data_IF_388290841394
#
_entry.id   IF_388290841394
#
_cell.length_a   1.000
_cell.length_b   1.000
_cell.length_c   1.000
_cell.angle_alpha   90.00
_cell.angle_beta   90.00
_cell.angle_gamma   90.00
#
_symmetry.space_group_name_H-M   'P 1'
#
loop_
_entity.id
_entity.type
_entity.pdbx_description
1 polymer ?
#
# COMPACT_ATOMS: atom_id res chain seq x y z
N UNK A 1 2.50 -6.31 -7.22
CA UNK A 1 2.51 -4.80 -7.95
C UNK A 1 3.16 -4.32 -8.94
N UNK A 2 2.99 -3.70 -9.38
CA UNK A 2 4.14 -3.38 -10.45
C UNK A 2 5.31 -2.27 -10.18
N UNK A 3 5.54 -2.13 -9.33
CA UNK A 3 6.52 -1.17 -8.45
C UNK A 3 6.81 -1.90 -7.12
N UNK A 4 8.24 -1.89 -6.80
CA UNK A 4 8.83 -2.20 -5.97
C UNK A 4 8.52 -0.96 -4.87
N UNK A 5 8.64 -1.21 -3.26
CA UNK A 5 8.81 -0.18 -2.25
C UNK A 5 9.06 0.74 -2.44
N UNK A 6 10.64 0.64 -3.03
CA UNK A 6 11.86 1.49 -3.19
C UNK A 6 11.43 2.39 -3.92
N UNK A 7 11.09 1.81 -5.24
CA UNK A 7 10.62 2.27 -6.49
C UNK A 7 9.12 3.62 -5.53
N UNK A 8 8.31 3.48 -5.24
CA UNK A 8 7.40 4.02 -4.59
C UNK A 8 7.73 5.41 -4.00
N UNK A 9 8.88 4.74 -2.77
CA UNK A 9 9.48 6.29 -1.97
C UNK A 9 9.90 6.89 -3.39
N UNK A 10 10.77 6.64 -3.81
CA UNK A 10 11.44 7.40 -5.27
C UNK A 10 9.99 8.03 -5.72
N UNK A 11 9.42 7.97 -6.14
CA UNK A 11 8.74 8.55 -6.73
C UNK A 11 7.76 9.70 -5.70
N UNK A 12 7.16 9.17 -4.73
CA UNK A 12 6.90 9.99 -3.40
C UNK A 12 7.69 11.67 -3.25
N UNK A 13 9.34 11.07 -3.69
CA UNK A 13 10.00 12.21 -3.41
C UNK A 13 10.23 12.78 -4.55
N UNK A 14 9.91 12.75 -5.57
CA UNK A 14 9.93 13.38 -7.00
C UNK A 14 8.71 14.45 -7.11
N UNK A 15 7.68 13.65 -6.65
CA UNK A 15 6.11 14.63 -6.45
C UNK A 15 6.10 15.79 -5.75
N UNK A 16 6.66 15.25 -4.27
CA UNK A 16 6.94 16.10 -3.22
C UNK A 16 7.71 17.15 -3.53
N UNK A 17 9.19 17.26 -4.31
CA UNK A 17 9.68 18.06 -5.28
C UNK A 17 8.88 18.91 -6.26
N UNK A 18 8.10 17.82 -7.39
CA UNK A 18 7.30 19.09 -8.02
C UNK A 18 5.79 19.78 -7.53
N UNK A 19 5.73 19.37 -6.35
CA UNK A 19 4.61 20.15 -5.34
C UNK A 19 4.97 21.32 -5.42
N UNK A 20 5.98 21.48 -4.73
CA UNK A 20 6.36 22.80 -4.57
C UNK A 20 7.12 23.67 -5.75
N UNK A 21 6.83 23.22 -6.85
CA UNK A 21 7.26 24.29 -8.20
C UNK A 21 5.51 24.83 -8.94
N UNK A 22 4.77 23.52 -8.34
CA UNK A 22 3.31 23.73 -8.91
C UNK A 22 2.45 25.09 -8.67
N UNK A 23 2.21 25.89 -9.36
CA UNK A 23 1.33 27.26 -9.19
C UNK A 23 0.17 26.94 -9.56
N UNK A 24 -0.05 26.08 -10.03
CA UNK A 24 -1.72 26.10 -10.62
C UNK A 24 -2.26 24.93 -9.78
N UNK A 25 -3.66 25.35 -9.31
CA UNK A 25 -4.38 25.19 -8.14
C UNK A 25 -4.89 23.49 -8.31
N UNK A 26 -5.51 23.69 -9.57
CA UNK A 26 -6.16 22.86 -10.21
C UNK A 26 -4.91 21.03 -10.24
N UNK A 27 -3.97 21.47 -10.60
CA UNK A 27 -2.84 20.49 -10.77
C UNK A 27 -1.93 20.07 -9.33
N UNK A 28 -2.08 20.64 -8.49
CA UNK A 28 -1.80 20.60 -7.04
C UNK A 28 -2.76 19.68 -6.89
N UNK A 29 -3.93 19.76 -6.53
CA UNK A 29 -5.04 18.68 -6.08
C UNK A 29 -4.62 17.02 -6.52
N UNK A 30 -4.69 17.41 -7.85
CA UNK A 30 -4.56 16.37 -8.24
C UNK A 30 -3.15 15.24 -7.82
N UNK A 31 -2.13 15.99 -7.78
CA UNK A 31 -1.00 15.47 -7.14
C UNK A 31 -0.72 15.73 -5.58
N UNK A 32 -1.48 16.38 -4.87
CA UNK A 32 -1.67 15.76 -3.11
C UNK A 32 -2.23 14.62 -3.41
N UNK A 33 -3.47 14.18 -3.83
CA UNK A 33 -4.01 13.15 -3.95
C UNK A 33 -3.31 11.92 -4.25
N UNK A 34 -2.90 12.03 -5.68
CA UNK A 34 -1.38 11.20 -6.01
C UNK A 34 -0.40 10.91 -5.03
N UNK A 35 0.03 11.84 -4.45
CA UNK A 35 1.21 11.72 -3.18
C UNK A 35 0.41 10.55 -2.13
N UNK A 36 -0.74 11.39 -1.38
CA UNK A 36 -1.58 10.53 -0.62
C UNK A 36 -1.96 9.24 -0.71
N UNK A 37 -2.36 8.63 -2.02
CA UNK A 37 -2.14 7.53 -2.22
C UNK A 37 -1.11 6.41 -2.40
N UNK A 38 -0.35 6.91 -2.94
CA UNK A 38 1.00 6.50 -2.66
C UNK A 38 1.57 6.24 -0.88
N UNK A 39 1.50 7.03 -0.58
CA UNK A 39 1.83 7.21 0.63
C UNK A 39 0.92 6.27 1.36
N UNK A 40 -0.59 6.19 1.32
CA UNK A 40 -0.73 5.25 1.81
C UNK A 40 -0.38 3.70 1.48
N UNK A 41 -0.60 3.43 0.46
CA UNK A 41 0.37 1.92 -0.26
C UNK A 41 1.55 1.97 0.27
N UNK A 42 2.53 2.62 0.43
CA UNK A 42 3.91 2.04 1.28
C UNK A 42 3.53 1.87 2.80
N UNK A 43 2.44 2.30 3.44
CA UNK A 43 1.94 2.34 4.59
C UNK A 43 1.26 0.82 4.69
N UNK A 44 0.65 0.57 3.73
CA UNK A 44 -0.44 -0.67 3.82
C UNK A 44 0.77 -2.09 3.95
N UNK A 45 1.81 -1.78 2.66
CA UNK A 45 3.18 -2.55 2.57
C UNK A 45 3.70 -2.94 4.01
N UNK A 46 4.00 -1.92 4.33
CA UNK A 46 4.62 -2.20 5.90
C UNK A 46 4.01 -2.39 7.32
N UNK A 47 2.17 -2.48 6.64
CA UNK A 47 1.62 -3.15 7.85
C UNK A 47 1.18 -4.61 7.95
N UNK A 48 0.79 -4.94 6.04
CA UNK A 48 0.63 -6.45 5.74
C UNK A 48 2.00 -7.01 5.39
N UNK A 49 3.65 -6.88 5.53
CA UNK A 49 5.02 -7.43 5.70
C UNK A 49 4.69 -8.55 7.40
N UNK A 50 3.76 -8.03 8.76
CA UNK A 50 3.77 -8.76 9.75
C UNK A 50 3.08 -9.74 9.45
N UNK A 51 1.87 -10.12 8.65
CA UNK A 51 1.22 -11.32 8.67
C UNK A 51 1.46 -12.31 7.72
N UNK A 52 2.42 -13.08 7.99
CA UNK A 52 2.67 -14.63 7.49
C UNK A 52 1.33 -15.63 8.33
N UNK A 53 0.04 -15.18 8.72
CA UNK A 53 -0.49 -16.10 9.78
C UNK A 53 -1.61 -16.32 9.30
N UNK A 54 -1.93 -15.91 8.39
CA UNK A 54 -3.66 -16.63 8.25
C UNK A 54 -3.69 -18.26 8.08
N UNK A 55 -2.99 -18.54 9.31
CA UNK A 55 -3.58 -19.81 9.62
C UNK A 55 -5.09 -19.97 10.26
N UNK A 56 -5.59 -19.28 9.70
CA UNK A 56 -7.54 -19.67 10.04
C UNK A 56 -8.16 -19.98 8.83
N UNK A 57 -8.41 -21.01 8.34
CA UNK A 57 -9.25 -22.16 8.84
C UNK A 57 -8.84 -23.66 8.37
N UNK A 58 -8.54 -24.29 9.38
CA UNK A 58 -8.46 -25.73 8.79
C UNK A 58 -9.92 -26.53 9.08
N UNK A 59 -10.52 -26.79 8.11
CA UNK A 59 -11.83 -27.39 7.59
C UNK A 59 -11.44 -28.88 8.20
N UNK A 60 -10.64 -29.36 8.20
CA UNK A 60 -10.38 -31.10 8.51
C UNK A 60 -10.62 -31.61 9.31
N UNK A 61 -10.39 -30.47 10.41
CA UNK A 61 -10.75 -31.38 11.96
C UNK A 61 -11.89 -31.58 12.35
N UNK A 62 -13.30 -31.12 11.31
CA UNK A 62 -14.29 -31.41 11.48
C UNK A 62 -15.18 -32.74 11.36
N UNK A 63 -14.41 -33.44 10.67
CA UNK A 63 -14.78 -34.86 9.86
C UNK A 63 -14.28 -36.36 10.97
N UNK A 64 -14.70 -36.79 11.83
CA UNK A 64 -14.45 -38.34 12.01
C UNK A 64 -15.71 -38.73 13.57
N UNK A 65 -16.87 -39.17 12.89
CA UNK A 65 -17.82 -39.55 14.30
C UNK A 65 -16.55 -41.39 14.00
N UNK A 66 -16.77 -41.24 15.14
CA UNK A 66 -16.24 -42.90 16.11
C UNK A 66 -17.33 -44.17 15.34
N UNK A 67 -16.89 -44.39 14.44
CA UNK A 67 -17.61 -46.03 15.02
C UNK A 67 -17.16 -46.99 16.06
#
# INVERSE_FOLDING_TARGET
MLLSKQQKKLIVEILMKERRRLFSRHKGELLDRTIADLLQTVRNEDINITDPRDSSIDWGSRGRPKR
#
